data_IF_491340770095
#
_entry.id   IF_491340770095
#
_cell.length_a   1.000
_cell.length_b   1.000
_cell.length_c   1.000
_cell.angle_alpha   90.00
_cell.angle_beta   90.00
_cell.angle_gamma   90.00
#
_symmetry.space_group_name_H-M   'P 1'
#
loop_
_entity.id
_entity.type
_entity.pdbx_description
1 polymer ?
#
# COMPACT_ATOMS: atom_id res chain seq x y z
N UNK A 1 -0.51 45.39 -30.96
CA UNK A 1 -0.71 43.83 -30.66
C UNK A 1 0.42 43.07 -30.10
N UNK A 2 1.28 43.20 -30.61
CA UNK A 2 2.97 42.28 -30.26
C UNK A 2 3.30 42.42 -28.76
N UNK A 3 3.58 43.78 -28.20
CA UNK A 3 3.57 44.15 -26.94
C UNK A 3 2.73 43.28 -25.47
N UNK A 4 1.53 43.47 -25.91
CA UNK A 4 0.70 42.66 -25.17
C UNK A 4 0.90 41.30 -25.58
N UNK A 5 1.38 40.66 -26.17
CA UNK A 5 1.53 39.02 -26.85
C UNK A 5 2.76 38.61 -25.86
N UNK A 6 3.64 39.35 -25.99
CA UNK A 6 4.77 39.53 -25.46
C UNK A 6 5.34 39.07 -24.00
N UNK A 7 4.18 40.10 -23.57
CA UNK A 7 4.08 39.87 -21.96
C UNK A 7 2.95 39.07 -21.16
N UNK A 8 2.02 38.77 -22.33
CA UNK A 8 1.61 37.33 -22.00
C UNK A 8 2.08 35.71 -21.94
N UNK A 9 2.68 35.89 -22.85
CA UNK A 9 4.01 34.97 -23.25
C UNK A 9 4.72 34.47 -21.90
N UNK A 10 5.46 35.81 -21.33
CA UNK A 10 6.29 35.72 -20.74
C UNK A 10 6.05 35.53 -19.10
N UNK A 11 4.78 36.36 -19.19
CA UNK A 11 4.18 35.48 -17.68
C UNK A 11 4.02 34.28 -17.52
N UNK A 12 3.11 33.86 -18.74
CA UNK A 12 2.87 32.18 -18.43
C UNK A 12 4.20 31.37 -18.56
N UNK A 13 5.70 31.95 -19.19
CA UNK A 13 6.88 30.80 -18.90
C UNK A 13 6.71 31.11 -17.01
N UNK A 14 6.92 32.31 -16.73
CA UNK A 14 7.12 32.60 -15.21
C UNK A 14 6.32 31.66 -14.49
N UNK A 15 4.93 31.40 -14.49
CA UNK A 15 3.35 30.75 -13.93
C UNK A 15 4.34 29.17 -14.21
N UNK A 16 4.54 28.86 -15.12
CA UNK A 16 5.06 27.31 -15.72
C UNK A 16 6.68 27.24 -14.41
N UNK A 17 7.37 28.11 -14.75
CA UNK A 17 8.77 27.62 -14.05
C UNK A 17 8.68 28.07 -12.46
N UNK A 18 7.31 28.80 -11.78
CA UNK A 18 7.33 28.86 -10.28
C UNK A 18 6.64 27.35 -10.22
N UNK A 19 5.70 26.92 -10.85
CA UNK A 19 5.06 25.96 -10.51
C UNK A 19 6.41 24.53 -10.52
N UNK A 20 6.93 24.61 -8.78
CA UNK A 20 7.76 23.77 -8.95
C UNK A 20 6.42 22.46 -8.57
N UNK A 21 6.78 21.22 -9.18
CA UNK A 21 6.00 20.36 -8.91
C UNK A 21 5.39 19.56 -8.13
N UNK A 22 3.84 19.89 -8.37
CA UNK A 22 2.59 19.36 -7.79
C UNK A 22 2.75 17.84 -7.73
N UNK A 23 3.67 17.44 -6.30
CA UNK A 23 4.21 15.73 -6.19
C UNK A 23 3.01 15.06 -6.06
N UNK A 24 1.82 14.76 -6.40
CA UNK A 24 0.64 14.07 -5.68
C UNK A 24 1.02 12.60 -5.30
N UNK A 25 0.48 11.96 -4.42
CA UNK A 25 0.76 10.28 -3.89
C UNK A 25 0.40 9.70 -5.54
N UNK A 26 1.45 8.54 -5.05
CA UNK A 26 1.49 7.54 -6.10
C UNK A 26 1.63 6.37 -5.18
N UNK A 27 1.26 4.93 -6.27
CA UNK A 27 1.33 3.83 -4.93
C UNK A 27 1.80 2.85 -6.36
N UNK A 28 2.59 2.06 -5.86
CA UNK A 28 3.53 0.93 -6.83
C UNK A 28 1.99 -0.17 -6.19
N UNK A 29 1.91 -0.86 -7.58
CA UNK A 29 0.87 -1.61 -6.95
C UNK A 29 2.14 -3.08 -5.89
N UNK A 30 1.39 -3.55 -4.89
CA UNK A 30 2.37 -4.65 -3.96
C UNK A 30 0.89 -5.46 -4.01
N UNK A 31 1.59 -6.96 -3.99
CA UNK A 31 0.92 -8.08 -4.05
C UNK A 31 0.55 -8.02 -2.30
N UNK A 32 -0.60 -8.07 -1.66
CA UNK A 32 -1.05 -8.21 0.00
C UNK A 32 -0.43 -9.27 0.41
N UNK A 33 0.33 -10.14 0.05
CA UNK A 33 1.79 -10.68 0.62
C UNK A 33 2.57 -10.19 1.14
N UNK A 34 3.30 -9.67 0.09
CA UNK A 34 4.23 -8.33 0.45
C UNK A 34 4.44 -7.69 0.93
N UNK A 35 3.27 -6.46 0.86
CA UNK A 35 2.38 -5.80 2.29
C UNK A 35 2.24 -6.31 3.40
N UNK A 36 1.55 -7.80 3.69
CA UNK A 36 1.97 -8.22 4.93
C UNK A 36 3.05 -8.63 5.06
N UNK A 37 4.22 -9.06 4.56
CA UNK A 37 5.21 -9.40 5.25
C UNK A 37 6.14 -7.98 5.57
N UNK A 38 5.97 -7.00 4.62
CA UNK A 38 7.02 -6.08 4.96
C UNK A 38 6.24 -4.80 6.10
N UNK A 39 4.89 -5.17 6.46
CA UNK A 39 4.06 -4.90 7.39
C UNK A 39 4.84 -4.47 9.03
N UNK A 40 4.63 -3.74 9.53
CA UNK A 40 5.27 -3.93 11.08
C UNK A 40 4.05 -4.25 12.12
N UNK A 41 2.92 -4.33 11.70
CA UNK A 41 1.87 -4.93 12.03
C UNK A 41 0.61 -5.51 11.07
N UNK A 42 -0.16 -6.27 11.45
CA UNK A 42 -1.64 -6.62 11.09
C UNK A 42 -2.33 -6.76 11.68
N UNK A 43 -3.63 -6.39 11.81
CA UNK A 43 -4.92 -6.70 12.38
C UNK A 43 -5.97 -6.29 12.04
N UNK A 44 -7.20 -6.97 12.36
CA UNK A 44 -8.30 -6.58 11.96
C UNK A 44 -9.38 -6.03 13.23
N UNK A 45 -10.24 -4.74 12.89
CA UNK A 45 -10.89 -4.08 13.79
C UNK A 45 -11.35 -3.22 13.54
N UNK A 46 -12.71 -2.79 14.30
CA UNK A 46 -13.68 -1.70 14.17
C UNK A 46 -13.17 0.20 14.84
N UNK A 47 -13.73 0.60 13.53
CA UNK A 47 -13.06 2.23 13.83
C UNK A 47 -14.01 2.88 14.56
N UNK A 48 -14.05 3.30 15.87
CA UNK A 48 -14.96 3.75 16.72
C UNK A 48 -14.52 5.19 16.39
N UNK A 49 -14.02 5.86 16.39
CA UNK A 49 -13.52 7.79 16.52
C UNK A 49 -12.85 7.81 15.75
N UNK A 50 -12.98 9.06 14.87
CA UNK A 50 -11.81 10.16 14.37
C UNK A 50 -11.58 11.16 14.37
N UNK A 51 -10.08 11.58 14.90
CA UNK A 51 -10.06 13.19 15.45
C UNK A 51 -8.84 13.65 14.02
N UNK A 52 -9.56 15.22 13.71
CA UNK A 52 -8.55 15.59 12.53
C UNK A 52 -7.78 16.59 13.56
N UNK A 53 -6.33 16.66 13.30
CA UNK A 53 -5.60 17.53 14.53
C UNK A 53 -4.54 18.14 13.63
N UNK A 54 -3.72 19.27 13.86
CA UNK A 54 -2.80 19.83 13.26
C UNK A 54 -1.35 18.56 13.80
N UNK A 55 -0.64 18.53 12.92
CA UNK A 55 0.75 17.58 13.39
C UNK A 55 1.64 18.38 14.07
N UNK A 56 2.33 17.87 14.92
CA UNK A 56 3.40 18.73 15.97
C UNK A 56 4.25 19.13 15.12
N UNK A 57 4.54 20.46 15.64
CA UNK A 57 5.53 21.39 14.74
C UNK A 57 7.21 20.34 15.28
N UNK A 58 8.11 20.63 13.99
CA UNK A 58 9.32 19.91 13.72
C UNK A 58 9.10 18.69 13.34
N UNK A 59 7.59 17.72 12.99
CA UNK A 59 7.68 16.34 12.12
C UNK A 59 7.30 16.61 11.27
N UNK A 60 7.13 15.19 10.22
CA UNK A 60 6.77 15.68 8.80
C UNK A 60 5.55 16.21 8.49
N UNK A 61 4.88 15.99 9.37
CA UNK A 61 3.56 17.15 8.73
C UNK A 61 3.61 18.09 9.56
N UNK A 62 4.57 19.05 9.86
CA UNK A 62 4.88 20.43 10.30
C UNK A 62 3.50 20.94 9.85
N UNK A 63 2.72 22.01 10.26
CA UNK A 63 1.74 22.75 9.76
C UNK A 63 0.20 22.12 8.64
N UNK A 64 0.59 20.37 8.89
CA UNK A 64 -0.05 19.78 7.89
C UNK A 64 -1.59 19.34 8.92
N UNK A 65 -2.40 18.50 8.49
CA UNK A 65 -3.29 18.03 9.21
C UNK A 65 -3.15 16.36 9.48
N UNK A 66 -3.58 15.59 10.55
CA UNK A 66 -3.11 14.44 10.94
C UNK A 66 -3.99 13.91 11.24
N UNK A 67 -5.01 12.82 10.49
CA UNK A 67 -6.07 11.58 10.67
C UNK A 67 -5.69 10.88 11.85
N UNK A 68 -6.60 10.93 13.57
CA UNK A 68 -6.09 9.83 14.16
C UNK A 68 -7.13 8.99 14.36
N UNK A 69 -7.31 7.85 14.27
CA UNK A 69 -8.42 6.86 14.16
C UNK A 69 -7.87 6.03 15.42
N UNK A 70 -9.22 6.33 16.18
CA UNK A 70 -8.85 5.14 17.59
C UNK A 70 -9.85 3.89 17.38
N UNK A 71 -8.98 2.87 17.18
CA UNK A 71 -9.45 1.57 16.05
C UNK A 71 -9.86 0.68 17.52
N UNK A 72 -10.70 -0.25 18.01
CA UNK A 72 -10.77 -1.41 18.70
C UNK A 72 -9.76 -2.48 18.03
N UNK A 73 -9.36 -3.12 18.82
CA UNK A 73 -8.68 -4.57 17.61
C UNK A 73 -9.79 -5.47 18.14
N UNK A 74 -10.27 -5.70 17.27
CA UNK A 74 -11.00 -7.46 17.06
C UNK A 74 -10.15 -8.42 17.35
N UNK A 75 -9.05 -8.25 16.53
CA UNK A 75 -8.28 -9.80 16.18
C UNK A 75 -6.59 -9.23 16.00
N UNK A 76 -5.83 -9.58 16.40
CA UNK A 76 -4.23 -9.80 16.03
C UNK A 76 -3.51 -10.49 15.26
N UNK A 77 -2.81 -10.47 13.92
CA UNK A 77 -2.41 -11.34 13.05
C UNK A 77 -0.87 -11.10 13.33
N UNK A 78 -0.24 -9.80 13.00
CA UNK A 78 1.64 -9.65 13.14
C UNK A 78 1.11 -8.64 14.28
N UNK A 79 2.40 -8.72 14.66
CA UNK A 79 3.75 -7.65 14.95
C UNK A 79 3.20 -6.29 15.92
N UNK A 80 1.29 -6.68 16.52
CA UNK A 80 1.05 -5.96 17.86
C UNK A 80 1.45 -7.11 18.92
N UNK A 81 1.88 -6.25 20.28
CA UNK A 81 1.74 -6.90 21.67
C UNK A 81 0.51 -6.02 21.77
N UNK A 82 -0.55 -5.86 21.19
CA UNK A 82 -1.56 -5.58 21.40
C UNK A 82 -2.83 -6.48 21.75
N UNK A 83 -3.13 -6.69 23.05
CA UNK A 83 -4.29 -7.72 23.22
C UNK A 83 -5.61 -7.81 22.82
N UNK A 84 -6.25 -8.04 21.97
CA UNK A 84 -7.75 -8.55 21.60
C UNK A 84 -8.69 -7.26 22.84
N UNK A 85 -9.48 -6.80 22.02
CA UNK A 85 -10.66 -5.59 23.33
C UNK A 85 -9.92 -4.38 23.12
N UNK A 86 -8.40 -4.40 23.17
CA UNK A 86 -7.86 -2.95 23.08
C UNK A 86 -8.14 -2.32 21.87
N UNK A 87 -8.24 -0.98 22.69
CA UNK A 87 -7.73 -0.07 21.64
C UNK A 87 -6.93 0.74 21.08
N UNK A 88 -6.91 0.89 19.99
CA UNK A 88 -5.31 1.73 19.37
C UNK A 88 -5.83 2.49 18.70
N UNK A 89 -4.05 3.93 18.83
CA UNK A 89 -4.37 4.84 17.73
C UNK A 89 -3.87 4.80 16.77
N UNK A 90 -4.10 4.46 15.50
CA UNK A 90 -3.70 4.49 14.16
C UNK A 90 -3.71 6.61 13.51
N UNK A 91 -3.14 6.74 13.12
CA UNK A 91 -2.54 7.81 12.40
C UNK A 91 -2.84 7.89 10.73
N UNK A 92 -3.43 8.68 9.62
CA UNK A 92 -3.11 9.17 8.31
C UNK A 92 -2.19 10.12 8.38
N UNK A 93 -1.93 11.09 7.23
CA UNK A 93 -1.85 11.97 6.83
C UNK A 93 -3.48 12.75 6.75
N UNK A 94 -3.60 14.00 7.10
CA UNK A 94 -4.90 14.21 6.20
C UNK A 94 -5.23 15.08 5.29
N UNK A 95 -3.96 14.98 4.51
CA UNK A 95 -4.05 15.39 3.30
C UNK A 95 -4.14 14.59 1.95
N UNK A 96 -4.57 14.03 1.00
CA UNK A 96 -4.39 13.14 0.18
C UNK A 96 -2.89 13.07 -0.92
N UNK A 97 -2.65 14.57 -1.16
CA UNK A 97 -1.39 14.59 -2.05
C UNK A 97 -0.17 14.03 -1.22
N UNK A 98 -0.28 14.00 0.29
CA UNK A 98 0.46 13.40 1.32
C UNK A 98 0.18 11.85 1.69
N UNK A 99 -0.33 10.76 0.84
CA UNK A 99 -0.94 9.88 0.57
C UNK A 99 -1.99 9.34 2.00
N UNK A 100 -2.56 10.82 2.30
CA UNK A 100 -3.38 10.70 3.22
C UNK A 100 -4.74 9.96 2.98
N UNK A 101 -5.38 9.22 3.99
CA UNK A 101 -6.53 8.13 3.22
C UNK A 101 -7.35 8.40 4.75
N UNK A 102 -8.74 8.32 4.40
CA UNK A 102 -10.09 8.21 5.23
C UNK A 102 -10.76 6.77 5.18
N UNK A 103 -10.63 7.09 7.05
CA UNK A 103 -11.47 5.54 7.54
C UNK A 103 -12.70 5.74 7.98
N UNK A 104 -13.78 4.93 7.68
CA UNK A 104 -15.39 5.29 8.21
C UNK A 104 -15.90 4.62 9.25
N UNK A 105 -15.85 5.20 10.41
CA UNK A 105 -16.59 4.99 11.53
C UNK A 105 -17.63 4.04 12.02
N UNK A 106 -17.51 2.99 12.56
CA UNK A 106 -18.14 2.59 12.56
C UNK A 106 -18.06 0.81 11.64
N UNK A 107 -16.95 1.29 10.60
CA UNK A 107 -16.77 0.20 9.90
C UNK A 107 -15.45 -0.79 9.81
N UNK A 108 -15.57 -2.11 9.80
CA UNK A 108 -14.40 -2.66 10.34
C UNK A 108 -13.38 -2.83 9.16
N UNK A 109 -11.98 -2.73 9.24
CA UNK A 109 -11.42 -3.02 8.40
C UNK A 109 -9.90 -4.50 8.94
N UNK A 110 -9.03 -4.95 8.06
CA UNK A 110 -8.03 -5.52 8.40
C UNK A 110 -7.19 -4.39 7.35
N UNK A 111 -6.21 -3.69 8.61
CA UNK A 111 -4.99 -3.25 8.89
C UNK A 111 -4.01 -3.49 8.64
N UNK A 112 -3.17 -3.39 7.37
CA UNK A 112 -1.73 -3.49 7.45
C UNK A 112 -0.72 -2.66 7.57
N UNK A 113 -0.04 -2.08 8.46
CA UNK A 113 0.72 -0.98 8.60
C UNK A 113 2.17 -1.01 9.12
N UNK A 114 2.58 0.60 9.06
CA UNK A 114 3.93 0.21 9.52
C UNK A 114 4.38 1.69 10.60
N UNK A 115 4.96 1.12 11.46
CA UNK A 115 5.37 1.78 13.18
C UNK A 115 6.72 3.16 12.46
N UNK A 116 6.44 4.44 12.91
CA UNK A 116 7.27 5.65 13.35
C UNK A 116 7.76 5.78 14.41
N UNK A 117 8.35 5.15 14.62
CA UNK A 117 8.71 5.78 16.29
C UNK A 117 7.69 4.68 17.03
N UNK A 118 7.20 5.97 17.97
CA UNK A 118 5.89 5.58 18.61
C UNK A 118 4.68 5.11 17.75
N UNK A 119 4.62 5.90 16.79
CA UNK A 119 3.17 6.25 15.90
C UNK A 119 2.94 5.08 15.29
N UNK A 120 1.56 4.58 15.25
CA UNK A 120 1.16 3.56 14.42
C UNK A 120 0.95 4.30 12.72
N UNK A 121 1.52 3.87 11.82
CA UNK A 121 0.96 4.67 10.58
C UNK A 121 0.30 4.39 9.41
N UNK A 122 -0.44 5.01 8.67
CA UNK A 122 -1.00 3.98 7.42
C UNK A 122 -1.40 5.24 6.66
N UNK A 123 -1.15 4.37 5.09
CA UNK A 123 -1.44 5.80 3.97
C UNK A 123 -2.34 4.83 3.08
N UNK A 124 -2.69 5.71 1.90
CA UNK A 124 -3.68 5.39 0.86
C UNK A 124 -2.66 4.40 0.41
N UNK A 125 -1.37 4.21 -0.17
CA UNK A 125 -1.15 3.22 -0.66
C UNK A 125 -0.63 1.45 0.43
N UNK A 126 -1.25 1.56 1.62
CA UNK A 126 -1.03 0.89 2.22
C UNK A 126 -2.50 -0.40 2.08
N UNK A 127 -1.88 -1.85 2.92
CA UNK A 127 -3.44 -2.34 2.65
C UNK A 127 -4.28 -2.42 4.11
N UNK A 128 -5.24 -1.43 3.50
CA UNK A 128 -6.37 -1.09 4.47
C UNK A 128 -7.47 -1.30 3.68
N UNK A 129 -8.37 -2.15 3.99
CA UNK A 129 -9.17 -2.95 3.19
C UNK A 129 -10.46 -3.15 4.39
N UNK A 130 -11.70 -2.49 4.09
CA UNK A 130 -12.60 -2.73 4.84
C UNK A 130 -13.05 -4.55 4.83
N UNK A 131 -13.67 -5.40 5.82
CA UNK A 131 -13.39 -6.76 5.74
C UNK A 131 -14.42 -7.31 4.60
N UNK A 132 -15.84 -6.58 4.76
CA UNK A 132 -16.71 -6.45 3.49
C UNK A 132 -16.35 -6.80 2.10
N UNK A 133 -15.16 -6.01 2.06
CA UNK A 133 -14.95 -5.86 0.27
C UNK A 133 -13.54 -6.84 0.10
N UNK A 134 -12.96 -7.60 1.29
CA UNK A 134 -12.03 -8.63 0.70
C UNK A 134 -12.55 -9.84 -0.16
N UNK A 135 -11.55 -10.68 -0.34
CA UNK A 135 -12.63 -12.04 -1.53
C UNK A 135 -12.40 -12.88 -0.32
N UNK A 136 -13.01 -14.14 -0.80
CA UNK A 136 -12.57 -15.33 0.34
C UNK A 136 -11.06 -15.93 0.53
N UNK A 137 -10.44 -15.42 -0.36
CA UNK A 137 -9.54 -15.94 -0.68
C UNK A 137 -8.41 -14.94 0.63
N UNK A 138 -8.17 -13.97 0.16
CA UNK A 138 -7.85 -12.66 1.20
C UNK A 138 -8.30 -13.03 2.41
N UNK A 139 -9.28 -13.21 2.77
CA UNK A 139 -9.68 -13.33 4.45
C UNK A 139 -8.96 -14.82 5.24
N UNK A 140 -9.37 -16.24 3.64
CA UNK A 140 -8.22 -16.93 4.51
C UNK A 140 -7.06 -17.05 4.49
N UNK A 141 -5.98 -16.29 3.24
CA UNK A 141 -4.47 -15.90 3.48
C UNK A 141 -4.24 -15.23 4.93
N UNK A 142 -4.79 -14.31 4.71
CA UNK A 142 -5.00 -12.90 6.48
C UNK A 142 -4.95 -13.89 7.66
N UNK A 143 -5.74 -14.99 7.72
CA UNK A 143 -6.44 -15.40 9.02
C UNK A 143 -6.09 -16.31 9.52
N UNK A 144 -5.51 -17.23 8.52
CA UNK A 144 -5.23 -18.56 8.87
C UNK A 144 -4.24 -18.79 9.16
N UNK A 145 -3.73 -19.89 9.81
CA UNK A 145 -2.07 -20.48 10.36
C UNK A 145 -1.63 -21.82 9.30
N UNK A 146 -0.64 -21.89 9.36
CA UNK A 146 0.00 -23.39 8.26
C UNK A 146 0.15 -22.89 7.44
N UNK A 147 0.39 -23.81 6.38
CA UNK A 147 0.83 -23.48 4.51
C UNK A 147 0.65 -22.45 3.78
N UNK A 148 -0.91 -22.14 4.12
CA UNK A 148 -1.73 -20.81 2.98
C UNK A 148 -1.79 -19.83 4.34
N UNK A 149 -1.17 -19.85 5.10
CA UNK A 149 -0.81 -18.29 5.73
C UNK A 149 -0.02 -17.02 5.12
N UNK A 150 -0.75 -15.84 4.87
CA UNK A 150 0.79 -14.98 4.50
C UNK A 150 2.12 -15.38 5.89
N UNK A 151 1.46 -15.38 6.87
CA UNK A 151 2.74 -15.02 8.10
C UNK A 151 3.66 -16.67 7.65
N UNK A 152 3.17 -17.71 7.29
CA UNK A 152 3.97 -18.68 7.15
C UNK A 152 4.62 -18.58 6.25
N UNK A 153 4.49 -18.09 4.92
CA UNK A 153 4.55 -18.08 3.46
C UNK A 153 5.65 -16.71 3.65
N UNK A 154 5.62 -15.83 5.08
CA UNK A 154 6.89 -14.72 4.92
C UNK A 154 7.92 -15.40 5.49
N UNK A 155 7.76 -16.37 6.29
CA UNK A 155 8.91 -16.83 7.18
C UNK A 155 9.41 -17.84 6.52
N UNK A 156 8.92 -18.53 5.52
CA UNK A 156 9.68 -19.40 4.80
C UNK A 156 10.29 -18.83 3.80
N UNK A 157 10.48 -17.48 3.33
CA UNK A 157 11.14 -16.66 2.47
C UNK A 157 10.17 -16.00 1.14
N UNK A 158 9.13 -16.38 1.39
CA UNK A 158 8.67 -16.32 -0.14
C UNK A 158 7.66 -14.58 -0.29
N UNK A 159 8.78 -13.65 0.60
CA UNK A 159 8.42 -12.36 0.45
C UNK A 159 8.72 -11.53 -0.69
N UNK A 160 9.63 -12.02 -1.80
CA UNK A 160 9.88 -11.49 -3.09
C UNK A 160 8.83 -11.71 -4.02
N UNK A 161 7.73 -10.55 -4.64
CA UNK A 161 6.54 -10.97 -5.25
C UNK A 161 6.73 -9.65 -6.13
N UNK A 162 7.41 -9.80 -7.40
CA UNK A 162 7.74 -8.20 -7.79
C UNK A 162 7.94 -8.77 -9.08
N UNK A 163 8.09 -7.43 -10.30
CA UNK A 163 8.26 -7.99 -11.74
C UNK A 163 9.73 -9.10 -12.26
N UNK A 164 10.42 -8.85 -11.04
CA UNK A 164 11.87 -9.39 -11.10
C UNK A 164 11.73 -10.59 -10.30
N UNK A 165 10.90 -11.32 -9.62
CA UNK A 165 10.97 -12.76 -8.67
C UNK A 165 10.58 -13.59 -9.73
N UNK A 166 11.65 -14.71 -9.69
CA UNK A 166 11.73 -15.78 -10.18
C UNK A 166 10.79 -16.94 -10.60
N UNK A 167 9.55 -16.91 -8.70
CA UNK A 167 9.19 -18.04 -8.25
C UNK A 167 7.66 -16.92 -8.99
N UNK A 168 7.19 -16.33 -8.16
CA UNK A 168 5.82 -15.30 -7.65
C UNK A 168 6.00 -14.27 -8.80
N UNK A 169 6.18 -14.04 -10.12
CA UNK A 169 6.30 -13.28 -10.93
C UNK A 169 4.55 -12.33 -10.74
N UNK A 170 4.96 -10.65 -10.90
CA UNK A 170 3.40 -9.88 -10.39
C UNK A 170 4.23 -8.78 -10.95
N UNK A 171 4.05 -9.13 -12.53
CA UNK A 171 3.99 -7.94 -13.66
C UNK A 171 3.00 -6.39 -13.14
N UNK A 172 3.71 -5.36 -13.48
CA UNK A 172 2.66 -4.29 -13.16
C UNK A 172 2.31 -3.86 -14.49
N UNK A 173 2.28 -4.43 -15.98
CA UNK A 173 2.16 -4.09 -17.04
C UNK A 173 0.50 -4.43 -17.60
N UNK A 174 0.16 -5.78 -16.34
CA UNK A 174 -1.44 -6.05 -16.84
C UNK A 174 -2.40 -5.72 -15.29
N UNK A 175 -3.13 -4.89 -15.37
CA UNK A 175 -4.04 -4.50 -14.29
C UNK A 175 -5.07 -5.68 -13.99
N UNK A 176 -5.38 -6.21 -14.90
CA UNK A 176 -6.43 -7.24 -14.74
C UNK A 176 -6.02 -8.50 -13.80
N UNK A 177 -4.54 -9.19 -14.40
CA UNK A 177 -4.05 -10.12 -13.71
C UNK A 177 -3.26 -9.64 -12.31
N UNK A 178 -2.46 -8.31 -12.60
CA UNK A 178 -2.57 -7.70 -11.01
C UNK A 178 -4.00 -7.70 -9.49
N UNK A 179 -4.74 -7.71 -10.10
CA UNK A 179 -6.13 -7.97 -9.71
C UNK A 179 -6.54 -9.20 -9.11
N UNK A 180 -6.55 -9.87 -9.82
CA UNK A 180 -6.63 -11.26 -9.92
C UNK A 180 -5.96 -11.78 -9.09
N UNK A 181 -4.61 -11.81 -9.02
CA UNK A 181 -3.82 -12.68 -8.14
C UNK A 181 -4.09 -12.01 -7.10
N UNK A 182 -3.84 -10.69 -6.80
CA UNK A 182 -4.13 -9.94 -5.20
C UNK A 182 -4.92 -10.19 -4.54
N UNK A 183 -6.46 -10.37 -5.57
CA UNK A 183 -7.92 -10.88 -4.70
C UNK A 183 -8.05 -13.02 -4.75
N UNK A 184 -6.60 -13.53 -5.29
CA UNK A 184 -7.12 -14.95 -5.33
C UNK A 184 -5.73 -15.61 -5.29
N UNK A 185 -4.83 -15.47 -5.23
CA UNK A 185 -3.61 -16.35 -5.54
C UNK A 185 -2.53 -16.09 -4.40
N UNK A 186 -1.86 -17.04 -3.94
CA UNK A 186 -0.66 -17.24 -2.71
C UNK A 186 0.70 -17.18 -3.38
N UNK A 187 1.45 -16.78 -2.68
CA UNK A 187 3.20 -16.94 -3.10
C UNK A 187 3.27 -17.83 -2.34
N UNK A 188 3.60 -19.34 -2.39
CA UNK A 188 4.55 -20.48 -1.48
C UNK A 188 5.45 -21.40 -1.65
N UNK A 189 6.03 -22.05 -0.88
CA UNK A 189 7.43 -22.58 -0.92
C UNK A 189 6.76 -23.47 -1.41
N UNK A 190 7.54 -24.05 -2.28
CA UNK A 190 7.17 -25.71 -3.24
C UNK A 190 8.81 -26.15 -3.42
N UNK A 191 9.40 -26.88 -1.94
CA UNK A 191 10.32 -27.14 -2.21
C UNK A 191 11.79 -26.30 -1.95
N UNK A 192 11.95 -25.51 -2.70
CA UNK A 192 13.38 -24.56 -3.06
C UNK A 192 12.88 -23.55 -3.59
N UNK A 193 11.68 -23.51 -4.05
CA UNK A 193 11.18 -22.48 -4.98
C UNK A 193 9.90 -22.06 -4.59
N UNK A 194 9.56 -20.47 -4.75
CA UNK A 194 8.04 -20.01 -3.93
C UNK A 194 7.35 -19.91 -5.61
N UNK A 195 5.99 -20.29 -5.21
CA UNK A 195 5.27 -20.65 -6.46
C UNK A 195 3.88 -19.91 -6.45
N UNK A 196 3.30 -19.30 -7.21
CA UNK A 196 1.81 -19.09 -7.38
C UNK A 196 0.85 -20.68 -6.93
N UNK A 197 -0.30 -20.44 -6.25
CA UNK A 197 -1.35 -20.97 -5.73
C UNK A 197 -2.17 -20.08 -5.91
N UNK A 198 -3.25 -20.98 -6.45
CA UNK A 198 -4.70 -20.34 -6.53
C UNK A 198 -4.76 -19.57 -7.59
N UNK A 199 -4.16 -19.03 -8.46
CA UNK A 199 -3.71 -18.76 -9.91
C UNK A 199 -4.31 -19.01 -11.34
N UNK A 200 -4.89 -20.36 -11.07
CA UNK A 200 -5.35 -21.11 -12.28
C UNK A 200 -6.15 -20.03 -13.56
N UNK A 201 -6.81 -19.04 -12.69
CA UNK A 201 -8.07 -18.29 -13.41
C UNK A 201 -7.30 -16.89 -13.72
N UNK A 202 -6.14 -16.59 -13.13
CA UNK A 202 -5.77 -15.38 -13.68
C UNK A 202 -5.00 -15.45 -15.00
N UNK A 203 -4.54 -14.52 -16.05
CA UNK A 203 -3.92 -14.17 -16.79
C UNK A 203 -2.61 -14.32 -16.47
N UNK A 204 -1.99 -15.04 -17.15
CA UNK A 204 -0.28 -15.22 -17.05
C UNK A 204 0.19 -13.67 -17.41
N UNK A 205 1.16 -13.82 -16.28
CA UNK A 205 1.92 -12.48 -16.44
C UNK A 205 3.57 -13.30 -16.63
N UNK A 206 3.79 -12.39 -18.23
CA UNK A 206 5.26 -13.40 -19.00
C UNK A 206 6.42 -12.40 -17.98
N UNK A 207 7.04 -13.75 -17.52
CA UNK A 207 8.74 -13.14 -16.61
C UNK A 207 9.28 -12.38 -17.83
N UNK A 208 9.83 -11.19 -17.11
CA UNK A 208 10.62 -10.16 -17.60
C UNK A 208 12.09 -10.09 -17.13
N UNK A 209 13.13 -11.32 -18.12
CA UNK A 209 14.86 -11.29 -16.99
C UNK A 209 15.15 -9.90 -17.32
N UNK A 210 15.83 -9.39 -16.59
CA UNK A 210 16.44 -8.08 -15.71
C UNK A 210 17.60 -7.94 -17.40
N UNK A 211 17.48 -7.35 -18.33
CA UNK A 211 18.23 -7.26 -19.32
C UNK A 211 18.84 -5.79 -18.67
N UNK A 212 20.21 -5.30 -18.23
CA UNK A 212 20.92 -4.45 -18.06
C UNK A 212 21.16 -3.23 -19.02
N UNK A 213 20.32 -3.33 -20.07
CA UNK A 213 20.35 -2.10 -21.10
C UNK A 213 19.40 -2.08 -22.14
N UNK A 214 18.84 -1.25 -21.67
CA UNK A 214 17.75 -0.11 -21.87
C UNK A 214 18.45 1.58 -21.26
N UNK A 215 19.35 2.17 -21.72
CA UNK A 215 19.19 4.10 -21.21
C UNK A 215 18.08 4.32 -21.18
N UNK A 216 17.60 5.04 -20.47
CA UNK A 216 16.47 6.11 -20.58
C UNK A 216 16.69 6.63 -22.18
N UNK A 217 15.44 6.61 -22.84
CA UNK A 217 14.93 7.30 -23.65
C UNK A 217 14.08 8.53 -23.51
N UNK A 218 14.19 9.66 -22.95
CA UNK A 218 13.55 10.53 -22.77
C UNK A 218 13.26 10.73 -24.20
N UNK A 219 11.67 10.49 -23.96
CA UNK A 219 10.88 11.64 -25.15
C UNK A 219 9.55 12.35 -25.14
N UNK A 220 10.03 13.55 -24.63
CA UNK A 220 8.62 14.57 -24.63
C UNK A 220 9.42 15.06 -25.99
N UNK A 221 7.96 15.10 -26.92
CA UNK A 221 8.11 15.53 -27.84
C UNK A 221 6.60 16.16 -27.45
#
# INVERSE_FOLDING_TARGET
MNRLMLLVNTLLIVITWTANGVHGCSCFPQHPQSQFCSADFVFYGKVLKEQVKKGPSGDMYDNETVRKYTIQVLHTIKGLFIRVDREVVVQSPGNGALCGMTLQVGEQYVIMGHRDGRKKMIRSCDFVKKTSSLSFEQMFYIFTTGPYSYLKNCKDGCNDISDYSRGCHFSHDNYFAIDCLSGSALCRKDKNVCKWYNNDNCPSLTYRPNNPTTTAETSYT
#
